data_IF_275825327995
#
_entry.id   IF_275825327995
#
_cell.length_a   1.000
_cell.length_b   1.000
_cell.length_c   1.000
_cell.angle_alpha   90.00
_cell.angle_beta   90.00
_cell.angle_gamma   90.00
#
_symmetry.space_group_name_H-M   'P 1'
#
loop_
_entity.id
_entity.type
_entity.pdbx_description
1 polymer ?
#
# COMPACT_ATOMS: atom_id res chain seq x y z
N UNK A 1 -38.25 -44.12 -15.57
CA UNK A 1 -37.28 -43.77 -14.31
C UNK A 1 -35.76 -43.31 -14.37
N UNK A 2 -35.77 -42.35 -13.80
CA UNK A 2 -36.43 -41.37 -12.88
C UNK A 2 -34.52 -40.85 -12.14
N UNK A 3 -34.81 -39.66 -12.11
CA UNK A 3 -33.76 -38.49 -11.34
C UNK A 3 -32.56 -38.99 -10.41
N UNK A 4 -31.37 -38.17 -10.34
CA UNK A 4 -30.81 -37.80 -9.39
C UNK A 4 -29.54 -37.09 -9.98
N UNK A 5 -29.22 -35.58 -9.67
CA UNK A 5 -28.04 -35.15 -9.33
C UNK A 5 -28.00 -34.85 -8.14
N UNK A 6 -26.93 -34.49 -6.64
CA UNK A 6 -25.62 -33.86 -7.59
C UNK A 6 -24.07 -35.00 -6.18
N UNK A 7 -23.19 -34.92 -7.05
CA UNK A 7 -22.11 -35.08 -5.51
C UNK A 7 -20.90 -33.95 -5.77
N UNK A 8 -21.38 -33.19 -4.75
CA UNK A 8 -20.03 -32.35 -4.57
C UNK A 8 -19.18 -33.17 -3.45
N UNK A 9 -18.04 -32.97 -4.33
CA UNK A 9 -16.59 -32.69 -3.09
C UNK A 9 -15.26 -32.74 -3.70
N UNK A 10 -14.68 -31.14 -3.48
CA UNK A 10 -13.19 -31.10 -3.24
C UNK A 10 -12.00 -31.79 -4.33
N UNK A 11 -11.30 -31.55 -5.52
CA UNK A 11 -10.27 -32.16 -6.46
C UNK A 11 -9.21 -31.26 -6.01
N UNK A 12 -8.40 -31.50 -4.76
CA UNK A 12 -6.72 -30.84 -4.36
C UNK A 12 -5.69 -31.76 -5.77
N UNK A 13 -5.54 -31.17 -6.61
CA UNK A 13 -4.88 -31.93 -7.80
C UNK A 13 -2.81 -31.20 -7.53
N UNK A 14 -2.71 -32.29 -6.81
CA UNK A 14 -1.41 -32.35 -6.40
C UNK A 14 -0.78 -33.21 -8.32
N UNK A 15 0.19 -32.49 -8.26
CA UNK A 15 1.03 -32.74 -9.29
C UNK A 15 0.85 -33.98 -10.52
N UNK A 16 0.60 -33.63 -11.72
CA UNK A 16 0.66 -34.54 -13.01
C UNK A 16 2.29 -34.19 -13.45
N UNK A 17 3.33 -35.14 -13.59
CA UNK A 17 4.24 -33.99 -14.45
C UNK A 17 3.95 -35.53 -15.56
N UNK A 18 3.69 -34.96 -16.61
CA UNK A 18 3.85 -35.49 -17.56
C UNK A 18 4.53 -34.45 -18.73
N UNK A 19 5.19 -35.32 -19.43
CA UNK A 19 6.19 -34.16 -20.35
C UNK A 19 5.82 -33.49 -21.36
N UNK A 20 5.31 -32.45 -21.77
CA UNK A 20 5.47 -31.27 -22.24
C UNK A 20 6.33 -30.19 -22.04
N UNK A 21 6.95 -29.10 -22.51
CA UNK A 21 7.70 -28.19 -22.30
C UNK A 21 6.62 -27.21 -21.51
N UNK A 22 6.68 -27.61 -20.09
CA UNK A 22 5.78 -26.84 -19.36
C UNK A 22 6.42 -25.34 -19.32
N UNK A 23 5.51 -24.07 -20.08
CA UNK A 23 5.44 -22.80 -20.05
C UNK A 23 4.91 -22.79 -18.36
N UNK A 24 6.00 -22.68 -17.54
CA UNK A 24 5.72 -22.04 -16.34
C UNK A 24 5.39 -20.51 -16.19
N UNK A 25 4.39 -20.05 -16.26
CA UNK A 25 4.06 -18.82 -16.10
C UNK A 25 4.24 -18.77 -14.23
N UNK A 26 5.06 -17.96 -14.03
CA UNK A 26 4.83 -17.52 -12.89
C UNK A 26 4.43 -15.87 -12.95
N UNK A 27 2.87 -16.51 -12.58
CA UNK A 27 2.22 -14.89 -12.07
C UNK A 27 3.00 -14.82 -11.00
N UNK A 28 3.77 -13.39 -11.22
CA UNK A 28 4.28 -12.31 -10.39
C UNK A 28 3.38 -11.76 -9.89
N UNK A 29 2.80 -12.50 -8.91
CA UNK A 29 1.64 -11.34 -7.86
C UNK A 29 2.31 -10.69 -7.24
N UNK A 30 3.27 -9.59 -7.97
CA UNK A 30 3.53 -8.31 -7.03
C UNK A 30 2.24 -7.54 -6.75
N UNK A 31 1.49 -7.82 -6.01
CA UNK A 31 0.52 -7.20 -5.46
C UNK A 31 0.90 -6.16 -4.06
N UNK A 32 2.21 -6.36 -3.70
CA UNK A 32 2.74 -4.54 -2.94
C UNK A 32 4.01 -4.60 -4.05
N UNK A 33 3.75 -2.88 -3.71
CA UNK A 33 4.83 -2.04 -4.29
C UNK A 33 5.51 -1.66 -2.77
N UNK A 34 6.66 -1.54 -2.18
CA UNK A 34 7.51 -1.46 -1.25
C UNK A 34 8.49 -0.39 -1.73
N UNK A 35 8.70 0.81 -0.46
CA UNK A 35 9.92 1.66 -0.58
C UNK A 35 10.75 0.96 0.56
N UNK A 36 11.81 1.31 0.45
CA UNK A 36 13.09 1.13 1.15
C UNK A 36 12.80 1.20 3.16
N UNK A 37 12.99 0.08 3.86
CA UNK A 37 12.51 0.78 5.45
C UNK A 37 13.92 1.03 6.26
N UNK A 38 14.89 1.96 5.38
CA UNK A 38 15.86 1.75 6.10
C UNK A 38 15.81 3.25 7.14
N UNK A 39 15.20 4.06 7.13
CA UNK A 39 14.58 5.22 8.10
C UNK A 39 15.70 6.23 7.83
N UNK A 40 15.99 7.07 9.25
CA UNK A 40 17.21 7.92 9.25
C UNK A 40 16.19 9.19 9.71
N UNK A 41 15.18 9.59 9.04
CA UNK A 41 14.40 10.33 9.55
C UNK A 41 13.02 10.34 10.69
N UNK A 42 12.71 11.39 10.85
CA UNK A 42 11.26 10.79 11.52
C UNK A 42 10.54 12.68 11.59
N UNK A 43 8.88 11.91 11.58
CA UNK A 43 8.07 13.23 11.54
C UNK A 43 6.73 12.41 11.50
N UNK A 44 5.77 13.33 12.84
CA UNK A 44 4.70 13.06 12.75
C UNK A 44 3.61 12.95 11.59
N UNK A 45 4.07 12.92 10.57
CA UNK A 45 3.19 13.06 9.01
C UNK A 45 3.97 13.31 8.00
N UNK A 46 3.50 12.19 7.29
CA UNK A 46 4.39 12.28 5.86
C UNK A 46 3.43 12.04 4.37
N UNK A 47 4.20 12.51 3.33
CA UNK A 47 3.10 12.76 2.34
C UNK A 47 3.56 12.43 0.98
N UNK A 48 3.08 11.95 -0.20
CA UNK A 48 3.50 11.52 -1.14
C UNK A 48 2.34 11.04 -2.21
N UNK A 49 2.56 10.94 -3.36
CA UNK A 49 1.76 10.19 -4.12
C UNK A 49 2.01 8.82 -5.24
N UNK A 50 0.97 8.68 -5.61
CA UNK A 50 0.15 7.38 -5.87
C UNK A 50 -0.15 7.85 -7.39
N UNK A 51 0.40 7.05 -8.21
CA UNK A 51 -0.07 7.12 -9.85
C UNK A 51 -0.70 5.57 -10.10
N UNK A 52 -2.02 4.89 -10.08
CA UNK A 52 -2.19 3.35 -10.89
C UNK A 52 -1.96 3.77 -12.02
N UNK A 53 -1.60 2.24 -12.83
CA UNK A 53 -1.67 2.23 -14.04
C UNK A 53 -3.18 1.47 -14.44
N UNK A 54 -3.61 1.45 -13.46
CA UNK A 54 -4.90 0.39 -13.83
C UNK A 54 -5.75 0.44 -12.64
N UNK A 55 -7.35 0.24 -12.25
CA UNK A 55 -7.61 0.45 -11.44
C UNK A 55 -7.72 -0.57 -10.21
N UNK A 56 -7.78 0.16 -8.92
CA UNK A 56 -6.97 -0.76 -8.05
C UNK A 56 -7.83 -0.67 -6.98
N UNK A 57 -7.70 -1.68 -5.66
CA UNK A 57 -7.90 -1.22 -4.83
C UNK A 57 -6.86 -1.65 -3.02
N UNK A 58 -6.76 -0.70 -3.10
CA UNK A 58 -6.09 -0.54 -1.98
C UNK A 58 -6.38 -1.29 -0.59
N UNK A 59 -5.64 -2.77 -0.19
CA UNK A 59 -6.74 -2.80 1.36
C UNK A 59 -5.58 -2.83 2.55
N UNK A 60 -4.09 -2.57 2.48
CA UNK A 60 -3.76 -2.48 3.33
C UNK A 60 -2.07 -1.88 2.98
N UNK A 61 -1.53 -0.85 3.77
CA UNK A 61 -0.42 -0.25 3.85
C UNK A 61 0.29 -0.66 4.90
N UNK A 62 1.50 -1.13 4.69
CA UNK A 62 2.57 -1.18 5.27
C UNK A 62 4.07 0.42 6.09
N UNK A 63 3.66 -0.01 7.10
CA UNK A 63 4.46 2.14 7.66
C UNK A 63 5.32 1.57 8.90
N UNK A 64 6.49 1.65 8.26
CA UNK A 64 7.69 1.84 9.30
C UNK A 64 7.70 3.24 10.62
N UNK A 65 6.94 2.46 11.65
CA UNK A 65 6.96 3.46 12.86
C UNK A 65 7.93 3.37 14.17
N UNK A 66 8.07 4.46 14.73
CA UNK A 66 9.05 4.71 15.80
C UNK A 66 7.94 4.84 17.24
N UNK A 67 7.54 3.47 17.43
CA UNK A 67 6.78 3.14 18.55
C UNK A 67 6.80 1.39 18.51
N UNK A 68 6.31 1.27 19.65
CA UNK A 68 5.53 -0.27 20.22
C UNK A 68 4.59 -0.47 20.61
N UNK A 69 3.87 0.35 20.66
CA UNK A 69 2.48 0.69 21.24
C UNK A 69 1.46 0.70 20.05
N UNK A 70 0.16 0.28 19.96
CA UNK A 70 -0.79 0.49 19.65
C UNK A 70 -1.09 2.09 19.13
N UNK A 71 -1.20 2.83 17.95
CA UNK A 71 -1.17 4.33 17.68
C UNK A 71 -2.28 4.47 16.90
N UNK A 72 -3.06 5.51 17.02
CA UNK A 72 -3.76 6.30 15.50
C UNK A 72 -3.07 6.39 14.50
N UNK A 73 -3.29 5.61 13.49
CA UNK A 73 -2.42 6.74 11.93
C UNK A 73 -4.07 7.23 11.05
N UNK A 74 -3.86 8.29 11.08
CA UNK A 74 -5.13 8.83 9.72
C UNK A 74 -4.52 8.87 8.83
N UNK A 75 -5.41 8.16 7.36
CA UNK A 75 -5.03 8.25 6.23
C UNK A 75 -5.98 9.62 5.26
N UNK A 76 -5.43 10.06 5.05
CA UNK A 76 -5.64 11.35 4.00
C UNK A 76 -5.28 11.66 2.87
N UNK A 77 -6.75 12.01 2.12
CA UNK A 77 -6.10 11.37 0.50
C UNK A 77 -6.51 12.83 -0.27
N UNK A 78 -6.32 13.31 -1.78
CA UNK A 78 -6.26 13.85 -2.24
C UNK A 78 -6.65 13.68 -3.76
N UNK A 79 -7.23 13.93 -4.86
CA UNK A 79 -6.98 14.26 -6.50
C UNK A 79 -5.85 15.13 -6.52
N UNK A 80 -4.74 14.61 -7.18
CA UNK A 80 -3.50 16.03 -7.64
C UNK A 80 -2.22 15.03 -6.74
N UNK A 81 -1.53 15.90 -7.32
CA UNK A 81 -0.26 15.58 -6.30
C UNK A 81 -0.28 16.49 -5.28
N UNK A 82 0.61 15.58 -4.01
CA UNK A 82 0.63 17.05 -2.72
C UNK A 82 1.47 17.43 -2.89
N UNK A 83 2.55 17.79 -3.57
CA UNK A 83 3.35 19.23 -4.13
C UNK A 83 2.66 20.82 -3.88
N UNK A 84 2.93 21.29 -3.18
CA UNK A 84 2.24 22.82 -3.31
C UNK A 84 0.98 23.06 -2.18
N UNK A 85 0.84 21.92 -1.20
CA UNK A 85 -0.57 21.97 -0.40
C UNK A 85 -0.12 20.97 0.99
N UNK A 86 1.39 21.01 1.23
CA UNK A 86 1.86 20.65 2.27
C UNK A 86 1.51 21.15 3.58
N UNK A 87 0.95 22.46 3.20
CA UNK A 87 0.51 23.23 4.37
C UNK A 87 -1.18 23.94 4.23
N UNK A 88 -1.91 22.91 3.49
CA UNK A 88 -3.03 23.55 3.02
C UNK A 88 -4.41 22.39 3.52
N UNK A 89 -4.28 22.09 5.07
CA UNK A 89 -5.48 20.53 5.12
C UNK A 89 -6.51 21.08 5.06
N UNK A 90 -7.25 22.45 4.45
CA UNK A 90 -8.50 22.26 3.80
C UNK A 90 -8.77 21.38 2.63
N UNK A 91 -7.52 20.99 1.58
CA UNK A 91 -7.65 20.73 0.07
C UNK A 91 -7.28 19.08 0.78
N UNK A 92 -7.23 18.55 1.92
CA UNK A 92 -7.03 17.23 1.78
C UNK A 92 -8.44 16.50 2.86
N UNK A 93 -8.94 15.39 1.99
CA UNK A 93 -10.39 14.79 2.91
C UNK A 93 -9.75 13.57 3.37
N UNK A 94 -9.71 13.68 4.69
CA UNK A 94 -9.77 12.44 5.63
C UNK A 94 -10.05 10.88 5.15
N UNK A 95 -9.50 10.28 4.79
CA UNK A 95 -10.28 8.89 4.73
C UNK A 95 -10.30 7.76 5.15
N UNK A 96 -9.04 7.30 5.97
CA UNK A 96 -9.58 6.67 6.95
C UNK A 96 -8.45 6.98 8.15
N UNK A 97 -9.22 6.43 9.03
CA UNK A 97 -8.68 6.48 10.81
C UNK A 97 -8.49 5.11 11.07
N UNK A 98 -7.23 4.41 11.34
CA UNK A 98 -6.94 3.27 11.78
C UNK A 98 -6.39 2.69 12.75
N UNK A 99 -6.33 2.19 14.02
CA UNK A 99 -5.56 2.02 15.32
C UNK A 99 -4.56 0.75 14.94
N UNK A 100 -3.09 0.91 14.95
CA UNK A 100 -1.90 0.18 14.24
C UNK A 100 -1.26 -0.19 14.96
N UNK A 101 -0.87 -1.12 15.34
CA UNK A 101 0.01 -1.90 16.54
C UNK A 101 1.71 -1.70 16.00
N UNK A 102 2.30 -0.57 16.52
CA UNK A 102 3.62 -0.26 16.03
C UNK A 102 4.46 -1.34 16.45
N UNK A 103 5.26 -1.85 15.34
CA UNK A 103 6.29 -2.92 15.89
C UNK A 103 7.55 -2.65 15.74
N UNK A 104 7.75 -1.13 15.95
CA UNK A 104 9.26 -0.20 16.20
C UNK A 104 10.19 -0.11 15.14
N UNK A 105 10.91 0.89 15.11
CA UNK A 105 11.87 1.20 14.01
C UNK A 105 11.99 0.27 13.16
N UNK A 106 12.26 0.12 11.51
CA UNK A 106 12.85 -0.66 10.68
C UNK A 106 11.86 -1.95 10.53
N UNK A 107 10.43 -2.32 11.06
CA UNK A 107 9.99 -2.90 10.99
C UNK A 107 8.62 -2.43 10.44
N UNK A 108 7.83 -3.56 9.52
CA UNK A 108 6.72 -3.30 9.00
C UNK A 108 5.62 -3.10 10.01
N UNK A 109 4.56 -2.40 10.09
CA UNK A 109 3.92 -1.61 10.61
C UNK A 109 2.49 -2.27 9.92
N UNK A 110 1.63 -3.04 10.12
CA UNK A 110 0.22 -3.11 9.33
C UNK A 110 -1.25 -2.10 9.57
N UNK A 111 -1.39 -1.29 8.74
CA UNK A 111 -2.54 -0.87 8.48
C UNK A 111 -3.83 -0.94 7.53
N UNK A 112 -4.45 -2.02 8.14
CA UNK A 112 -5.59 -2.50 7.35
C UNK A 112 -6.71 -1.50 7.58
N UNK A 113 -6.93 -0.99 6.01
CA UNK A 113 -7.50 0.41 5.37
C UNK A 113 -8.81 -0.31 5.18
N UNK A 114 -9.22 -1.53 5.05
CA UNK A 114 -10.63 -2.34 4.33
C UNK A 114 -9.97 -1.88 2.94
N UNK A 115 -10.85 -1.35 2.31
CA UNK A 115 -10.94 -0.63 0.94
C UNK A 115 -10.97 0.81 0.43
N UNK A 116 -9.74 0.96 -0.37
CA UNK A 116 -9.57 2.38 -0.97
C UNK A 116 -9.45 2.11 -2.28
N UNK A 117 -10.17 2.45 -2.82
CA UNK A 117 -10.74 2.16 -4.89
C UNK A 117 -9.61 3.74 -5.14
N UNK A 118 -9.03 3.35 -6.28
CA UNK A 118 -7.77 4.37 -7.12
C UNK A 118 -8.30 3.95 -8.81
N UNK A 119 -8.97 5.17 -9.37
CA UNK A 119 -8.97 4.77 -10.76
C UNK A 119 -7.34 4.70 -11.24
N UNK A 120 -7.58 3.97 -12.43
CA UNK A 120 -6.44 4.09 -13.17
C UNK A 120 -5.67 5.30 -13.98
N UNK A 121 -4.73 6.04 -13.97
CA UNK A 121 -4.02 7.30 -14.51
C UNK A 121 -4.26 8.91 -13.80
N UNK A 122 -5.09 8.03 -12.60
CA UNK A 122 -5.11 9.38 -11.39
C UNK A 122 -4.47 9.35 -10.84
N UNK A 123 -3.82 10.38 -10.58
CA UNK A 123 -2.69 11.03 -9.68
C UNK A 123 -3.25 10.90 -7.96
N UNK A 124 -2.93 10.71 -7.38
CA UNK A 124 -3.40 10.80 -5.47
C UNK A 124 -2.19 11.13 -4.77
N UNK A 125 -2.19 12.60 -3.95
CA UNK A 125 -1.65 12.53 -3.27
C UNK A 125 -2.07 11.77 -1.71
N UNK A 126 -1.21 11.26 -1.25
CA UNK A 126 -1.44 10.70 0.00
C UNK A 126 -0.54 10.89 1.47
N UNK A 127 -1.59 11.45 2.65
CA UNK A 127 -1.30 12.53 3.67
C UNK A 127 -1.15 11.37 4.92
N UNK A 128 -0.32 10.76 5.47
CA UNK A 128 -0.13 9.79 6.67
C UNK A 128 -0.45 10.67 8.03
N UNK A 129 -0.74 10.58 8.83
CA UNK A 129 -0.46 11.23 10.39
C UNK A 129 -0.90 10.43 11.51
N UNK A 130 0.14 10.86 12.38
CA UNK A 130 0.20 10.05 13.53
C UNK A 130 -0.58 11.25 14.47
N UNK A 131 -1.42 10.82 15.12
CA UNK A 131 -1.43 11.54 16.49
C UNK A 131 -0.55 11.51 18.09
N UNK A 132 0.32 10.22 18.33
CA UNK A 132 1.50 10.24 19.01
C UNK A 132 2.18 9.30 18.08
N UNK A 133 4.06 9.40 18.29
CA UNK A 133 4.75 9.12 17.49
C UNK A 133 5.38 9.81 16.25
N UNK A 134 6.18 8.89 15.68
CA UNK A 134 6.79 9.72 14.31
C UNK A 134 6.63 8.12 13.31
N UNK A 135 6.63 8.62 12.21
CA UNK A 135 7.22 7.84 11.14
C UNK A 135 8.53 7.87 10.53
N UNK A 136 9.01 6.40 10.25
CA UNK A 136 10.47 6.75 9.85
C UNK A 136 10.75 6.72 8.27
N UNK A 137 11.65 7.62 7.75
CA UNK A 137 11.54 7.23 6.15
C UNK A 137 13.10 8.02 6.28
N UNK A 138 13.33 7.49 4.76
CA UNK A 138 14.83 7.55 4.35
C UNK A 138 15.23 8.98 3.11
N UNK A 139 16.07 9.36 3.71
CA UNK A 139 15.97 11.12 2.05
C UNK A 139 15.87 9.99 0.89
N UNK A 140 15.33 10.60 -0.20
CA UNK A 140 15.45 10.58 -1.64
C UNK A 140 15.97 11.22 -2.36
N UNK A 141 15.79 10.79 -3.81
CA UNK A 141 16.57 11.64 -4.56
C UNK A 141 16.30 13.12 -4.85
N UNK A 142 14.78 13.75 -4.56
CA UNK A 142 14.09 14.81 -4.89
C UNK A 142 12.42 14.34 -4.92
N UNK A 143 11.60 15.05 -4.51
CA UNK A 143 10.31 15.29 -4.35
C UNK A 143 9.13 15.03 -5.51
N UNK A 144 8.81 13.93 -5.78
CA UNK A 144 8.40 13.63 -7.26
C UNK A 144 9.00 12.75 -8.27
N UNK A 145 9.96 12.37 -8.00
CA UNK A 145 10.59 10.88 -8.36
C UNK A 145 9.71 9.84 -8.37
N UNK A 146 10.42 8.85 -9.07
CA UNK A 146 9.82 7.47 -8.66
C UNK A 146 10.67 6.82 -7.58
N UNK A 147 10.01 6.57 -6.42
CA UNK A 147 10.26 5.73 -5.35
C UNK A 147 10.46 4.69 -5.52
N UNK A 148 9.26 3.92 -5.98
CA UNK A 148 9.25 2.16 -7.09
C UNK A 148 7.74 2.44 -7.71
N UNK A 149 7.94 1.23 -8.37
CA UNK A 149 6.93 1.08 -9.60
C UNK A 149 6.85 -0.32 -9.76
N UNK A 150 5.61 -1.06 -10.15
CA UNK A 150 5.27 -2.38 -10.62
C UNK A 150 4.58 -1.77 -11.89
N UNK A 151 4.02 -3.20 -12.50
CA UNK A 151 2.52 -2.90 -13.44
C UNK A 151 1.19 -2.37 -13.22
N UNK A 152 1.14 -2.02 -11.65
CA UNK A 152 -0.09 -2.10 -10.89
C UNK A 152 -0.35 -0.65 -10.74
N UNK A 153 0.76 -0.02 -10.19
CA UNK A 153 1.08 1.53 -9.88
C UNK A 153 2.74 1.86 -9.60
N UNK A 154 2.64 2.99 -9.49
CA UNK A 154 4.10 4.08 -9.18
C UNK A 154 3.87 4.75 -8.29
N UNK A 155 5.04 4.74 -7.15
CA UNK A 155 4.83 5.52 -5.74
C UNK A 155 6.04 6.57 -6.40
N UNK A 156 5.43 7.94 -5.62
CA UNK A 156 6.42 8.71 -5.77
C UNK A 156 6.72 9.44 -4.64
N UNK A 157 7.89 10.12 -4.42
CA UNK A 157 9.31 10.29 -3.48
C UNK A 157 8.34 11.63 -2.89
N UNK A 158 7.97 11.97 -1.52
CA UNK A 158 7.59 12.69 -1.14
C UNK A 158 7.97 13.43 0.15
N UNK A 159 7.39 13.97 1.13
CA UNK A 159 8.19 14.84 2.04
C UNK A 159 7.77 14.42 3.36
N UNK A 160 8.18 14.63 4.48
CA UNK A 160 7.79 14.60 6.01
C UNK A 160 8.65 15.10 6.67
#
# INVERSE_FOLDING_TARGET
YQNSRPVRTGVLIHQISHSAPSMTFSVNLMNEVSSAFLGGNGASGTMLDVLPAKDINIRKIYLNLDVEETVNVELWTRTGTHISYENEPWRWQRTVIVSVDGNGRGKKSCMDIGHLHLNANTRYGFYFLLTNGNFRYTNGMGVGNTAASNEDLTLYEGVG
#
